data_IF_329470736391
#
_entry.id   IF_329470736391
#
_cell.length_a   1.000
_cell.length_b   1.000
_cell.length_c   1.000
_cell.angle_alpha   90.00
_cell.angle_beta   90.00
_cell.angle_gamma   90.00
#
_symmetry.space_group_name_H-M   'P 1'
#
loop_
_entity.id
_entity.type
_entity.pdbx_description
1 polymer ?
#
# COMPACT_ATOMS: atom_id res chain seq x y z
N UNK A 1 -21.20 40.73 11.89
CA UNK A 1 -19.63 40.23 12.18
C UNK A 1 -19.33 38.88 12.35
N UNK A 2 -20.59 39.15 13.46
CA UNK A 2 -20.46 37.94 14.60
C UNK A 2 -21.43 36.32 13.62
N UNK A 3 -22.18 36.37 13.13
CA UNK A 3 -23.05 35.69 12.37
C UNK A 3 -22.57 35.16 11.57
N UNK A 4 -21.36 35.41 10.56
CA UNK A 4 -20.29 34.31 9.77
C UNK A 4 -19.52 33.79 10.54
N UNK A 5 -18.87 34.33 11.36
CA UNK A 5 -18.01 33.30 12.82
C UNK A 5 -18.69 32.45 13.23
N UNK A 6 -19.85 32.10 13.48
CA UNK A 6 -20.81 31.39 14.22
C UNK A 6 -21.07 29.96 12.72
N UNK A 7 -21.03 30.70 11.61
CA UNK A 7 -21.24 29.29 10.75
C UNK A 7 -19.95 28.96 10.38
N UNK A 8 -19.48 29.52 10.30
CA UNK A 8 -17.62 29.24 10.05
C UNK A 8 -17.38 27.96 11.20
N UNK A 9 -17.79 28.08 12.31
CA UNK A 9 -17.46 27.52 13.58
C UNK A 9 -18.17 25.81 13.23
N UNK A 10 -19.54 26.21 13.07
CA UNK A 10 -20.41 25.26 12.51
C UNK A 10 -20.09 23.87 11.86
N UNK A 11 -19.74 24.54 10.37
CA UNK A 11 -19.25 24.15 9.41
C UNK A 11 -17.92 23.47 9.40
N UNK A 12 -16.96 23.87 10.58
CA UNK A 12 -15.29 23.25 10.60
C UNK A 12 -16.01 22.26 11.72
N UNK A 13 -16.95 22.19 13.00
CA UNK A 13 -17.18 21.14 13.63
C UNK A 13 -18.07 20.11 13.18
N UNK A 14 -18.91 20.11 12.01
CA UNK A 14 -19.75 19.34 10.97
C UNK A 14 -18.31 18.84 10.69
N UNK A 15 -17.69 19.25 9.41
CA UNK A 15 -16.37 18.56 8.76
C UNK A 15 -15.76 17.68 9.88
N UNK A 16 -15.30 18.02 10.80
CA UNK A 16 -14.57 17.02 12.02
C UNK A 16 -15.07 16.08 12.74
N UNK A 17 -16.99 15.90 12.87
CA UNK A 17 -17.59 14.78 12.74
C UNK A 17 -17.61 13.59 11.25
N UNK A 18 -17.70 14.38 10.71
CA UNK A 18 -17.98 13.47 9.49
C UNK A 18 -16.53 13.27 8.74
N UNK A 19 -15.31 13.12 9.48
CA UNK A 19 -13.73 12.65 9.33
C UNK A 19 -14.01 11.80 10.47
N UNK A 20 -13.78 10.60 9.30
CA UNK A 20 -13.61 9.01 9.82
C UNK A 20 -12.00 9.23 10.48
N UNK A 21 -11.77 9.10 11.54
CA UNK A 21 -10.06 8.53 11.97
C UNK A 21 -9.44 7.29 10.90
N UNK A 22 -8.53 7.68 10.73
CA UNK A 22 -7.82 6.43 9.74
C UNK A 22 -7.43 5.75 11.04
N UNK A 23 -7.69 3.97 10.95
CA UNK A 23 -7.47 2.98 12.11
C UNK A 23 -6.25 2.70 10.98
N UNK A 24 -4.74 2.84 11.66
CA UNK A 24 -3.33 2.36 11.14
C UNK A 24 -3.34 0.78 11.63
N UNK A 25 -4.31 0.11 10.81
CA UNK A 25 -3.76 -1.58 11.02
C UNK A 25 -2.27 -1.94 11.15
N UNK A 26 -1.84 -2.39 11.88
CA UNK A 26 -0.29 -3.37 11.12
C UNK A 26 -0.82 -4.75 10.42
N UNK A 27 0.00 -4.64 9.31
CA UNK A 27 -0.43 -5.82 8.64
C UNK A 27 0.96 -6.42 8.29
N UNK A 28 0.82 -7.89 8.60
CA UNK A 28 2.08 -8.54 8.66
C UNK A 28 2.02 -9.20 7.07
N UNK A 29 3.44 -8.87 6.20
CA UNK A 29 3.20 -9.87 4.81
C UNK A 29 4.51 -10.61 5.31
N UNK A 30 4.34 -11.78 4.31
CA UNK A 30 4.91 -12.96 3.71
C UNK A 30 5.72 -13.02 2.68
N UNK A 31 7.29 -12.79 2.89
CA UNK A 31 7.77 -12.74 1.19
C UNK A 31 8.16 -14.16 0.93
N UNK A 32 7.43 -14.31 -0.28
CA UNK A 32 8.33 -15.77 -0.58
C UNK A 32 9.15 -15.54 -2.48
N UNK A 33 10.15 -16.11 -2.05
CA UNK A 33 11.59 -15.17 -2.83
C UNK A 33 11.67 -16.78 -3.76
N UNK A 34 12.27 -16.07 -4.51
CA UNK A 34 13.06 -16.99 -5.67
C UNK A 34 14.30 -17.15 -5.31
N UNK A 35 15.14 -18.58 -5.89
CA UNK A 35 16.18 -18.49 -5.42
C UNK A 35 17.40 -17.45 -5.93
N UNK A 36 16.98 -16.72 -6.70
CA UNK A 36 18.11 -14.99 -6.79
C UNK A 36 17.21 -14.63 -4.96
N UNK A 37 16.49 -14.05 -4.90
CA UNK A 37 15.80 -13.62 -4.05
C UNK A 37 14.82 -12.51 -4.17
N UNK A 38 14.70 -12.77 -5.49
CA UNK A 38 13.24 -12.26 -5.80
C UNK A 38 12.30 -12.18 -4.88
N UNK A 39 11.39 -11.50 -4.50
CA UNK A 39 10.04 -11.63 -4.42
C UNK A 39 9.40 -11.92 -5.54
N UNK A 40 8.61 -12.88 -5.60
CA UNK A 40 7.27 -13.82 -6.38
C UNK A 40 6.18 -13.55 -5.92
N UNK A 41 6.14 -13.69 -4.78
CA UNK A 41 4.73 -13.58 -3.78
C UNK A 41 4.67 -12.77 -3.08
N UNK A 42 3.68 -12.14 -2.06
CA UNK A 42 3.65 -11.70 -0.95
C UNK A 42 2.41 -12.33 -0.54
N UNK A 43 1.85 -12.97 0.66
CA UNK A 43 1.23 -13.14 1.35
C UNK A 43 0.56 -12.40 3.00
N UNK A 44 -0.71 -12.36 3.13
CA UNK A 44 -1.01 -11.69 4.19
C UNK A 44 -1.14 -12.73 5.27
N UNK A 45 -1.19 -12.33 6.89
CA UNK A 45 -1.33 -13.19 7.83
C UNK A 45 -2.50 -14.78 7.50
N UNK A 46 -3.32 -14.26 6.97
CA UNK A 46 -4.20 -15.44 6.54
C UNK A 46 -3.84 -16.49 5.20
N UNK A 47 -2.44 -16.12 4.27
CA UNK A 47 -2.21 -17.08 3.38
C UNK A 47 -3.10 -16.39 2.05
N UNK A 48 -3.35 -15.11 2.19
CA UNK A 48 -3.81 -14.52 0.95
C UNK A 48 -2.81 -13.56 -0.29
N UNK A 49 -3.24 -13.95 -1.28
CA UNK A 49 -2.00 -13.40 -2.14
C UNK A 49 -2.06 -12.14 -2.10
N UNK A 50 -1.45 -10.89 -1.87
CA UNK A 50 -1.75 -9.23 -1.61
C UNK A 50 -0.86 -9.11 -2.76
N UNK A 51 0.39 -9.82 -3.46
CA UNK A 51 0.81 -9.01 -4.23
C UNK A 51 1.77 -10.55 -5.11
N UNK A 52 1.61 -10.18 -6.92
CA UNK A 52 2.82 -11.25 -7.15
C UNK A 52 3.15 -10.89 -8.46
N UNK A 53 4.31 -10.92 -8.19
CA UNK A 53 5.26 -10.73 -10.11
C UNK A 53 5.91 -12.39 -10.57
N UNK A 54 5.87 -12.15 -12.00
CA UNK A 54 7.54 -12.96 -12.38
C UNK A 54 8.16 -12.14 -13.23
N UNK A 55 9.11 -12.31 -13.55
CA UNK A 55 10.63 -12.04 -13.88
C UNK A 55 10.78 -12.79 -15.15
N UNK A 56 11.23 -12.11 -16.03
CA UNK A 56 12.39 -12.39 -17.25
C UNK A 56 13.34 -12.65 -16.65
N UNK A 57 14.51 -13.04 -16.99
CA UNK A 57 15.77 -13.24 -16.58
C UNK A 57 16.75 -12.12 -16.30
N UNK A 58 16.20 -10.72 -16.85
CA UNK A 58 17.01 -9.78 -16.37
C UNK A 58 16.53 -8.71 -15.76
N UNK A 59 15.19 -9.29 -14.95
CA UNK A 59 14.17 -8.19 -14.04
C UNK A 59 13.39 -7.68 -14.53
N UNK A 60 13.05 -7.56 -15.55
CA UNK A 60 11.88 -6.88 -16.01
C UNK A 60 10.32 -7.46 -15.50
N UNK A 61 9.27 -7.12 -15.61
CA UNK A 61 8.39 -7.83 -14.60
C UNK A 61 7.65 -8.25 -16.32
N UNK A 62 7.57 -9.61 -16.25
CA UNK A 62 6.68 -10.46 -17.32
C UNK A 62 4.99 -10.25 -17.11
N UNK A 63 4.29 -10.50 -15.69
CA UNK A 63 3.47 -10.50 -15.31
C UNK A 63 3.35 -9.78 -13.62
N UNK A 64 2.37 -8.77 -13.42
CA UNK A 64 2.00 -7.99 -12.01
C UNK A 64 0.80 -8.07 -11.58
N UNK A 65 -0.14 -8.92 -10.19
CA UNK A 65 -0.98 -8.82 -9.76
C UNK A 65 -1.05 -7.86 -8.43
N UNK A 66 -1.78 -7.00 -8.27
CA UNK A 66 -1.11 -6.51 -7.05
C UNK A 66 -2.74 -5.56 -6.23
N UNK A 67 -3.17 -6.17 -5.03
CA UNK A 67 -3.66 -5.87 -3.82
C UNK A 67 -2.66 -4.35 -3.29
N UNK A 68 -1.18 -4.54 -2.79
CA UNK A 68 -0.78 -3.74 -2.19
C UNK A 68 0.12 -3.42 -3.09
N UNK A 69 0.44 -2.30 -3.39
CA UNK A 69 1.92 -2.45 -3.67
C UNK A 69 2.89 -2.38 -2.89
N UNK A 70 4.28 -3.38 -3.93
CA UNK A 70 5.82 -3.55 -3.22
C UNK A 70 6.82 -2.57 -3.91
N UNK A 71 7.44 -2.67 -3.00
CA UNK A 71 8.88 -1.67 -3.69
C UNK A 71 10.01 -2.12 -3.48
N UNK A 72 10.19 -3.56 -2.79
CA UNK A 72 10.72 -4.61 -3.05
C UNK A 72 10.69 -5.14 -4.19
N UNK A 73 11.36 -5.60 -5.52
CA UNK A 73 11.34 -6.39 -6.70
C UNK A 73 12.64 -7.21 -7.19
N UNK A 74 12.84 -7.33 -8.12
CA UNK A 74 13.77 -8.11 -8.72
C UNK A 74 14.93 -7.87 -8.11
N UNK A 75 15.90 -8.73 -7.04
CA UNK A 75 16.76 -9.28 -6.05
C UNK A 75 16.89 -8.25 -5.04
N UNK A 76 15.10 -8.29 -4.50
CA UNK A 76 15.23 -7.47 -3.55
C UNK A 76 15.48 -6.18 -3.44
N UNK A 77 15.84 -5.78 -4.83
CA UNK A 77 15.99 -4.34 -4.90
C UNK A 77 14.91 -3.45 -4.73
N UNK A 78 14.81 -2.30 -4.28
CA UNK A 78 14.02 -1.09 -4.07
C UNK A 78 13.67 -0.49 -5.98
N UNK A 79 12.74 -0.50 -5.74
CA UNK A 79 12.68 0.46 -7.72
C UNK A 79 12.33 1.84 -7.00
N UNK A 80 12.97 2.44 -7.95
CA UNK A 80 12.55 4.06 -8.21
C UNK A 80 11.69 4.29 -9.32
N UNK A 81 11.32 5.60 -8.67
CA UNK A 81 10.88 6.64 -9.48
C UNK A 81 11.11 7.09 -10.65
N UNK A 82 10.79 6.27 -12.20
CA UNK A 82 11.52 7.55 -13.42
C UNK A 82 10.99 8.79 -13.31
#
# INVERSE_FOLDING_TARGET
MQRAKLIRLFLLSAICLLSRPATAGEYVLFYHNDTLGSPVVLTDSAGNVMWRADYEPFGNLATLTETLPNTHQFIGKEVDAE
#
